data_IF_595701968049
#
_entry.id   IF_595701968049
#
_cell.length_a   1.000
_cell.length_b   1.000
_cell.length_c   1.000
_cell.angle_alpha   90.00
_cell.angle_beta   90.00
_cell.angle_gamma   90.00
#
_symmetry.space_group_name_H-M   'P 1'
#
loop_
_entity.id
_entity.type
_entity.pdbx_description
1 polymer ?
#
# COMPACT_ATOMS: atom_id res chain seq x y z
N UNK A 1 -15.08 28.62 -17.21
CA UNK A 1 -15.03 27.88 -16.19
C UNK A 1 -15.46 26.26 -15.73
N UNK A 2 -15.74 25.50 -17.08
CA UNK A 2 -15.57 24.42 -16.99
C UNK A 2 -14.42 23.61 -16.88
N UNK A 3 -13.63 24.04 -17.68
CA UNK A 3 -11.90 23.71 -18.52
C UNK A 3 -11.38 23.27 -17.30
N UNK A 4 -10.72 24.22 -16.36
CA UNK A 4 -10.17 24.61 -15.43
C UNK A 4 -10.51 23.66 -14.51
N UNK A 5 -11.54 23.20 -13.54
CA UNK A 5 -11.87 22.35 -12.85
C UNK A 5 -11.62 20.76 -13.20
N UNK A 6 -11.56 20.39 -15.00
CA UNK A 6 -11.27 18.62 -15.23
C UNK A 6 -9.70 18.74 -15.11
N UNK A 7 -8.64 19.97 -15.37
CA UNK A 7 -7.22 19.84 -15.27
C UNK A 7 -6.84 19.77 -13.34
N UNK A 8 -7.62 20.68 -12.59
CA UNK A 8 -7.10 20.25 -11.68
C UNK A 8 -7.75 18.90 -10.92
N UNK A 9 -8.40 18.15 -11.57
CA UNK A 9 -8.41 16.98 -10.65
C UNK A 9 -8.29 15.69 -11.64
N UNK A 10 -7.37 16.00 -12.95
CA UNK A 10 -5.88 15.33 -13.65
C UNK A 10 -5.39 15.61 -12.67
N UNK A 11 -4.56 16.54 -12.75
CA UNK A 11 -3.33 16.53 -11.71
C UNK A 11 -3.43 16.14 -10.24
N UNK A 12 -4.32 16.68 -9.57
CA UNK A 12 -4.89 16.11 -8.34
C UNK A 12 -4.38 14.51 -8.18
N UNK A 13 -5.06 13.61 -9.54
CA UNK A 13 -5.78 12.15 -9.68
C UNK A 13 -4.02 11.75 -10.20
N UNK A 14 -3.17 12.13 -10.55
CA UNK A 14 -1.75 12.07 -11.22
C UNK A 14 -0.88 12.06 -9.85
N UNK A 15 -0.90 13.14 -9.07
CA UNK A 15 -0.33 13.05 -7.64
C UNK A 15 -0.83 12.32 -6.61
N UNK A 16 -1.85 11.82 -6.54
CA UNK A 16 -2.38 10.89 -5.33
C UNK A 16 -1.72 9.17 -6.53
N UNK A 17 -1.53 9.19 -7.92
CA UNK A 17 -0.64 7.79 -8.38
C UNK A 17 0.29 7.99 -7.93
N UNK A 18 1.22 9.17 -7.55
CA UNK A 18 2.64 9.32 -8.26
C UNK A 18 2.94 8.41 -6.36
N UNK A 19 2.31 9.05 -5.24
CA UNK A 19 2.25 9.26 -4.26
C UNK A 19 2.23 7.94 -4.01
N UNK A 20 0.82 6.98 -4.52
CA UNK A 20 0.82 5.50 -3.55
C UNK A 20 2.45 4.71 -4.00
N UNK A 21 2.65 5.06 -5.76
CA UNK A 21 3.62 4.03 -6.02
C UNK A 21 5.16 4.13 -5.49
N UNK A 22 5.30 5.78 -4.59
CA UNK A 22 6.24 5.80 -3.77
C UNK A 22 6.15 5.14 -2.47
N UNK A 23 5.04 4.91 -1.98
CA UNK A 23 4.62 4.40 -0.88
C UNK A 23 5.05 3.18 -0.54
N UNK A 24 4.40 2.42 -1.55
CA UNK A 24 4.91 1.22 -2.33
C UNK A 24 5.98 0.62 -2.51
N UNK A 25 6.92 1.51 -3.27
CA UNK A 25 8.70 1.09 -3.83
C UNK A 25 9.10 0.91 -2.22
N UNK A 26 9.02 1.79 -1.39
CA UNK A 26 9.51 2.19 -0.12
C UNK A 26 8.94 0.84 0.63
N UNK A 27 7.61 0.50 0.51
CA UNK A 27 7.33 -1.24 1.58
C UNK A 27 7.99 -2.39 1.15
N UNK A 28 8.35 -2.03 -0.06
CA UNK A 28 9.14 -3.36 -1.12
C UNK A 28 10.42 -2.96 -0.19
N UNK A 29 11.43 -2.44 -0.43
CA UNK A 29 12.42 -2.02 -0.01
C UNK A 29 13.01 -2.25 1.70
N UNK A 30 12.01 -1.70 2.29
CA UNK A 30 12.04 -1.74 3.68
C UNK A 30 12.73 -3.14 4.38
N UNK A 31 13.79 -2.65 4.87
CA UNK A 31 14.31 -3.93 5.69
C UNK A 31 13.53 -4.44 7.21
N UNK A 32 13.33 -3.22 8.05
CA UNK A 32 12.63 -2.95 8.88
C UNK A 32 11.50 -2.87 9.08
N UNK A 33 10.94 -4.25 9.89
CA UNK A 33 9.62 -4.66 10.39
C UNK A 33 8.63 -3.39 10.52
N UNK A 34 8.91 -2.40 11.16
CA UNK A 34 8.21 -1.17 11.59
C UNK A 34 8.37 -0.16 10.64
N UNK A 35 9.08 -0.15 9.64
CA UNK A 35 8.80 0.58 8.57
C UNK A 35 7.71 0.01 7.84
N UNK A 36 7.97 -1.99 7.38
CA UNK A 36 6.94 -1.88 6.25
C UNK A 36 5.46 -1.79 7.10
N UNK A 37 5.43 -2.38 8.44
CA UNK A 37 4.28 -2.07 8.77
C UNK A 37 3.44 -0.62 8.78
N UNK A 38 4.39 0.34 8.73
CA UNK A 38 3.58 2.24 8.76
C UNK A 38 3.38 1.99 7.01
N UNK A 39 4.38 1.63 6.24
CA UNK A 39 4.03 1.78 4.52
C UNK A 39 3.03 0.74 4.66
N UNK A 40 2.76 -0.19 5.34
CA UNK A 40 1.06 -0.87 4.89
C UNK A 40 0.25 -0.50 5.07
N UNK A 41 0.27 0.30 6.57
CA UNK A 41 -0.84 0.97 7.08
C UNK A 41 -1.66 2.17 6.12
N UNK A 42 -0.17 2.68 5.78
CA UNK A 42 -0.63 4.05 4.65
C UNK A 42 -1.22 3.58 3.50
N UNK A 43 -0.69 2.07 2.65
CA UNK A 43 -1.02 1.99 1.98
C UNK A 43 -2.75 1.84 1.51
N UNK A 44 -2.64 0.75 3.05
CA UNK A 44 -4.70 0.34 3.36
C UNK A 44 -5.29 1.72 3.41
N UNK A 45 -4.79 2.76 4.08
CA UNK A 45 -5.68 3.75 4.23
C UNK A 45 -5.91 4.73 3.21
N UNK A 46 -4.93 4.56 2.06
CA UNK A 46 -4.73 5.35 0.87
C UNK A 46 -5.89 4.41 -0.14
N UNK A 47 -5.80 3.38 0.29
CA UNK A 47 -6.61 2.30 -1.00
C UNK A 47 -8.06 2.20 -0.21
N UNK A 48 -8.13 2.98 0.82
CA UNK A 48 -9.61 3.01 1.37
C UNK A 48 -10.16 1.24 1.59
N UNK A 49 -8.95 0.31 2.02
CA UNK A 49 -9.38 -0.91 2.78
C UNK A 49 -10.57 -1.23 3.60
N UNK A 50 -11.22 -1.91 3.42
CA UNK A 50 -12.74 -2.38 4.21
C UNK A 50 -12.27 -3.03 5.67
N UNK A 51 -12.67 -2.61 6.34
CA UNK A 51 -12.58 -3.13 8.03
C UNK A 51 -12.05 -5.19 7.55
N UNK A 52 -12.24 -5.13 6.82
CA UNK A 52 -12.72 -7.23 6.39
C UNK A 52 -11.41 -7.00 5.93
N UNK A 53 -10.65 -6.80 4.73
CA UNK A 53 -9.89 -6.89 4.08
C UNK A 53 -8.79 -6.34 5.44
N UNK A 54 -8.49 -5.31 5.94
CA UNK A 54 -7.31 -4.87 6.86
C UNK A 54 -7.41 -6.53 7.43
N UNK A 55 -8.19 -6.68 8.42
CA UNK A 55 -8.42 -8.16 9.23
C UNK A 55 -7.85 -9.47 8.55
N UNK A 56 -7.92 -9.46 7.25
CA UNK A 56 -7.22 -10.33 6.17
C UNK A 56 -6.03 -10.63 5.94
N UNK A 57 -5.61 -9.13 5.90
CA UNK A 57 -3.79 -9.21 5.86
C UNK A 57 -3.68 -9.32 7.57
N UNK A 58 -3.62 -9.04 8.29
CA UNK A 58 -3.35 -9.34 9.81
C UNK A 58 -3.25 -10.13 9.76
N UNK A 59 -4.57 -11.01 9.71
CA UNK A 59 -4.36 -12.70 10.10
C UNK A 59 -3.24 -13.72 9.34
N UNK A 60 -3.28 -12.89 7.98
CA UNK A 60 -2.14 -13.70 7.10
C UNK A 60 -0.70 -13.23 7.40
N UNK A 61 -0.68 -12.11 8.12
CA UNK A 61 0.64 -12.01 8.90
C UNK A 61 0.84 -12.48 10.15
N UNK A 62 -0.25 -13.12 11.09
CA UNK A 62 -0.25 -13.80 12.48
C UNK A 62 0.64 -16.13 12.04
N UNK A 63 -0.09 -15.89 11.06
CA UNK A 63 0.02 -17.36 10.30
C UNK A 63 1.76 -17.51 9.95
N UNK A 64 2.18 -16.41 9.61
CA UNK A 64 3.19 -16.71 8.74
C UNK A 64 4.67 -16.45 9.92
N UNK A 65 4.42 -16.41 11.00
CA UNK A 65 5.06 -16.31 12.35
C UNK A 65 5.38 -17.77 12.46
N UNK A 66 5.43 -18.77 12.11
CA UNK A 66 5.67 -20.29 12.32
C UNK A 66 6.42 -20.79 10.79
N UNK A 67 6.40 -20.36 9.87
CA UNK A 67 6.89 -20.23 8.49
C UNK A 67 7.51 -19.72 7.40
N UNK A 68 8.33 -18.49 8.46
CA UNK A 68 9.76 -18.19 7.65
C UNK A 68 10.21 -18.50 6.13
N UNK A 69 9.59 -18.59 5.38
CA UNK A 69 10.26 -18.99 4.15
C UNK A 69 9.27 -18.84 2.61
N UNK A 70 9.19 -18.10 2.25
CA UNK A 70 8.62 -17.89 0.67
C UNK A 70 7.51 -17.24 0.32
N UNK A 71 7.58 -16.05 0.50
CA UNK A 71 6.50 -14.90 -0.65
C UNK A 71 6.93 -14.81 -1.65
N UNK A 72 8.24 -15.52 -2.22
CA UNK A 72 9.10 -14.86 -3.93
C UNK A 72 9.10 -15.85 -4.27
N UNK A 73 8.34 -16.67 -4.72
CA UNK A 73 8.46 -17.91 -6.08
C UNK A 73 8.10 -17.61 -7.11
N UNK A 74 8.63 -16.80 -7.82
CA UNK A 74 8.38 -16.42 -9.33
C UNK A 74 8.83 -17.80 -10.07
N UNK A 75 7.87 -18.39 -10.53
CA UNK A 75 8.14 -19.62 -11.72
C UNK A 75 9.07 -18.81 -12.79
#
# INVERSE_FOLDING_TARGET
>A
KLSTQRNDLLTKNEHNIDYIKNVFYHYLLANDTQVKHTMANALMTILHFSTKEKAKIESQKQTNSLTSGGWFNYK
#
